data_IF_712812730110
#
_entry.id   IF_712812730110
#
_cell.length_a   1.000
_cell.length_b   1.000
_cell.length_c   1.000
_cell.angle_alpha   90.00
_cell.angle_beta   90.00
_cell.angle_gamma   90.00
#
_symmetry.space_group_name_H-M   'P 1'
#
loop_
_entity.id
_entity.type
_entity.pdbx_description
1 polymer ?
#
# COMPACT_ATOMS: atom_id res chain seq x y z
N UNK A 1 -4.76 -5.37 12.89
CA UNK A 1 -4.64 -5.45 11.82
C UNK A 1 -2.43 -5.26 11.47
N UNK A 2 -1.97 -4.32 11.79
CA UNK A 2 -0.20 -4.10 11.69
C UNK A 2 -0.04 -5.00 11.43
N UNK A 3 0.05 -5.23 13.29
CA UNK A 3 1.06 -6.46 13.69
C UNK A 3 0.62 -8.36 13.30
N UNK A 4 -0.63 -8.14 12.73
CA UNK A 4 -1.06 -9.40 11.54
C UNK A 4 -0.07 -9.30 10.42
N UNK A 5 0.02 -8.21 9.60
CA UNK A 5 0.60 -7.96 8.79
C UNK A 5 1.91 -8.24 8.90
N UNK A 6 2.71 -8.18 9.95
CA UNK A 6 4.31 -8.36 9.73
C UNK A 6 4.55 -9.88 9.45
N UNK A 7 3.57 -10.91 9.59
CA UNK A 7 3.91 -12.13 9.17
C UNK A 7 3.90 -12.27 7.41
N UNK A 8 3.55 -11.58 6.71
CA UNK A 8 3.64 -11.64 5.17
C UNK A 8 5.20 -11.60 5.23
N UNK A 9 6.07 -10.10 5.60
CA UNK A 9 7.19 -10.30 5.35
C UNK A 9 8.18 -11.39 6.25
N UNK A 10 7.82 -12.26 7.47
CA UNK A 10 8.55 -13.15 7.82
C UNK A 10 8.12 -14.64 7.16
N UNK A 11 7.55 -14.76 6.79
CA UNK A 11 6.83 -15.67 5.74
C UNK A 11 7.25 -15.20 4.65
N UNK A 12 7.54 -14.52 4.05
CA UNK A 12 8.32 -14.29 2.42
C UNK A 12 9.90 -14.37 2.49
N UNK A 13 9.76 -14.16 3.59
CA UNK A 13 11.84 -13.95 4.07
C UNK A 13 12.36 -15.48 4.36
N UNK A 14 10.96 -16.21 4.81
CA UNK A 14 11.56 -17.71 4.92
C UNK A 14 11.38 -18.41 4.00
N UNK A 15 10.42 -18.37 2.82
CA UNK A 15 10.97 -19.22 1.60
C UNK A 15 12.30 -18.85 0.57
N UNK A 16 13.00 -17.91 1.06
CA UNK A 16 14.62 -17.75 0.20
C UNK A 16 15.40 -17.94 0.74
N UNK A 17 16.53 -17.92 0.48
CA UNK A 17 17.60 -17.85 0.96
C UNK A 17 18.03 -16.04 1.16
N UNK A 18 18.16 -15.64 2.46
CA UNK A 18 18.73 -14.40 2.11
C UNK A 18 19.44 -14.20 3.06
N UNK A 19 20.44 -15.50 3.76
CA UNK A 19 21.71 -15.31 4.26
C UNK A 19 22.51 -14.61 3.60
N UNK A 20 23.24 -13.59 4.02
CA UNK A 20 24.04 -12.19 3.60
C UNK A 20 23.89 -11.67 2.58
N UNK A 21 22.46 -11.41 2.14
CA UNK A 21 21.75 -11.09 0.94
C UNK A 21 21.17 -9.16 1.55
N UNK A 22 21.30 -8.41 0.59
CA UNK A 22 20.66 -7.38 0.89
C UNK A 22 19.15 -7.65 -0.07
N UNK A 23 18.12 -7.20 1.11
CA UNK A 23 16.80 -7.86 0.53
C UNK A 23 15.95 -6.30 0.32
N UNK A 24 15.10 -6.01 -0.52
CA UNK A 24 14.13 -5.05 -0.47
C UNK A 24 12.61 -5.94 -1.04
N UNK A 25 12.05 -4.94 -0.03
CA UNK A 25 10.62 -4.87 0.03
C UNK A 25 10.01 -3.66 -0.89
N UNK A 26 8.82 -4.27 -1.73
CA UNK A 26 7.94 -2.93 -2.40
C UNK A 26 6.49 -3.72 -2.18
N UNK A 27 6.01 -2.38 -1.71
CA UNK A 27 4.55 -2.89 -1.14
C UNK A 27 4.17 -0.98 -1.62
N UNK A 28 2.78 -1.86 -2.60
CA UNK A 28 1.47 -0.87 -2.99
C UNK A 28 1.11 0.12 -1.71
N UNK A 29 1.39 1.14 -1.44
CA UNK A 29 1.15 2.31 -0.07
C UNK A 29 0.40 3.30 -0.74
N UNK A 30 -1.03 3.15 0.21
CA UNK A 30 -1.81 4.10 0.28
C UNK A 30 -1.55 4.20 1.88
N UNK A 31 -2.98 3.92 2.53
CA UNK A 31 -2.63 4.21 3.64
C UNK A 31 -1.58 3.88 5.22
N UNK A 32 -0.70 3.33 4.20
CA UNK A 32 1.06 3.24 4.90
C UNK A 32 0.85 1.86 5.75
N UNK A 33 -0.06 1.41 6.14
CA UNK A 33 -0.36 0.23 7.13
C UNK A 33 0.24 -1.12 6.77
N UNK A 34 0.54 -1.35 5.65
CA UNK A 34 1.20 -2.63 5.30
C UNK A 34 2.74 -2.27 5.43
N UNK A 35 3.37 -1.81 4.81
CA UNK A 35 4.97 -1.13 5.03
C UNK A 35 5.47 -0.90 5.72
N UNK A 36 4.44 0.19 6.79
CA UNK A 36 4.40 -0.14 8.41
C UNK A 36 4.88 -1.18 9.12
N UNK A 37 3.95 -2.67 8.98
CA UNK A 37 4.33 -3.83 9.53
C UNK A 37 5.81 -4.16 8.57
N UNK A 38 6.01 -4.20 7.81
CA UNK A 38 7.34 -4.56 7.10
C UNK A 38 8.46 -3.45 8.06
N UNK A 39 8.01 -2.44 8.13
CA UNK A 39 9.32 -1.53 9.30
C UNK A 39 9.26 -2.19 10.27
N UNK A 40 8.21 -2.65 11.25
CA UNK A 40 8.21 -3.29 12.65
C UNK A 40 8.64 -4.64 12.35
N UNK A 41 8.15 -5.49 11.46
CA UNK A 41 8.90 -6.53 10.96
C UNK A 41 10.77 -6.49 10.72
N UNK A 42 11.44 -5.18 10.40
CA UNK A 42 12.44 -4.85 10.07
C UNK A 42 13.42 -4.84 11.72
N UNK A 43 12.49 -3.76 12.45
CA UNK A 43 12.66 -3.27 13.84
C UNK A 43 12.96 -5.38 14.84
N UNK A 44 12.04 -6.24 14.36
CA UNK A 44 11.55 -7.75 15.27
C UNK A 44 13.59 -8.38 14.52
N UNK A 45 13.94 -7.55 14.18
CA UNK A 45 15.40 -8.34 13.38
C UNK A 45 15.18 -9.18 12.10
N UNK A 46 13.83 -8.83 11.54
CA UNK A 46 13.81 -8.95 9.60
C UNK A 46 15.09 -8.87 9.18
N UNK A 47 16.12 -9.52 7.77
CA UNK A 47 17.26 -8.67 6.73
C UNK A 47 16.29 -8.11 6.30
N UNK A 48 16.07 -6.60 6.12
CA UNK A 48 15.33 -6.25 5.65
C UNK A 48 16.46 -4.79 5.21
N UNK A 49 16.66 -4.80 3.98
CA UNK A 49 17.78 -3.70 3.48
C UNK A 49 16.71 -2.45 3.67
N UNK A 50 15.58 -2.17 2.87
CA UNK A 50 15.02 -1.21 1.89
C UNK A 50 13.55 -1.62 2.12
N UNK A 51 12.61 -0.42 2.54
CA UNK A 51 11.02 -0.94 2.10
C UNK A 51 10.41 -0.27 1.20
N UNK A 52 10.37 -0.18 0.34
CA UNK A 52 10.51 0.70 -0.97
C UNK A 52 8.57 0.80 -1.48
N UNK A 53 8.44 2.38 -1.14
CA UNK A 53 6.90 2.71 -1.35
C UNK A 53 6.24 2.93 -2.93
N UNK A 54 5.21 2.43 -3.06
CA UNK A 54 4.76 2.65 -4.29
C UNK A 54 3.69 3.13 -4.18
N UNK A 55 3.58 4.14 -4.88
CA UNK A 55 2.33 4.75 -5.12
C UNK A 55 1.82 5.14 -6.54
N UNK A 56 0.59 5.36 -6.48
CA UNK A 56 -0.01 5.63 -8.16
C UNK A 56 0.35 7.53 -8.06
N UNK A 57 -0.56 8.25 -9.06
CA UNK A 57 -0.40 9.55 -9.53
C UNK A 57 -1.05 10.18 -8.07
N UNK A 58 -1.15 9.69 -7.49
CA UNK A 58 -1.52 10.20 -5.69
C UNK A 58 -0.32 10.04 -4.93
N UNK A 59 0.86 10.57 -5.50
CA UNK A 59 2.00 10.17 -4.24
C UNK A 59 2.49 11.51 -3.83
N UNK A 60 1.78 11.43 -2.71
CA UNK A 60 1.95 12.80 -1.43
C UNK A 60 2.73 11.99 -0.83
N UNK A 61 3.14 10.43 -0.99
CA UNK A 61 4.45 10.03 0.04
C UNK A 61 5.55 9.87 -0.62
N UNK A 62 5.78 9.83 -1.94
CA UNK A 62 6.66 9.89 -2.82
C UNK A 62 7.27 11.37 -2.68
N UNK A 63 6.48 12.21 -2.82
CA UNK A 63 6.56 13.62 -2.66
C UNK A 63 7.20 13.96 -1.39
N UNK A 64 7.02 13.32 -0.44
CA UNK A 64 7.35 13.90 0.81
C UNK A 64 8.62 13.66 1.13
N UNK A 65 8.74 12.54 0.95
CA UNK A 65 10.60 11.57 1.17
C UNK A 65 11.19 12.62 0.11
N UNK A 66 10.94 12.85 -1.61
CA UNK A 66 11.66 13.96 -1.89
C UNK A 66 11.78 15.41 -1.61
N UNK A 67 11.07 16.34 -1.53
CA UNK A 67 11.17 17.31 -0.87
C UNK A 67 11.10 18.06 0.67
N UNK A 68 10.46 16.61 1.24
CA UNK A 68 9.98 17.39 3.08
C UNK A 68 9.12 17.27 2.98
N UNK A 69 8.03 17.95 2.10
CA UNK A 69 6.91 18.95 2.11
C UNK A 69 5.98 17.92 1.75
N UNK A 70 4.91 17.72 3.03
CA UNK A 70 3.34 16.59 3.01
C UNK A 70 2.27 17.55 2.59
N UNK A 71 2.30 17.43 1.61
CA UNK A 71 1.63 18.43 0.91
C UNK A 71 -0.42 17.85 0.27
N UNK A 72 -1.50 18.51 0.77
CA UNK A 72 -2.62 18.29 0.26
C UNK A 72 -2.56 17.72 -1.48
N UNK A 73 -3.22 17.50 -2.44
CA UNK A 73 -3.40 17.68 -3.16
C UNK A 73 -4.98 17.17 -3.94
N UNK A 74 -5.25 17.46 -4.69
CA UNK A 74 -6.40 16.63 -5.21
C UNK A 74 -6.47 15.14 -5.34
N UNK A 75 -7.21 13.93 -5.64
CA UNK A 75 -7.47 13.05 -5.35
C UNK A 75 -7.55 12.61 -6.90
N UNK A 76 -6.68 12.22 -7.72
CA UNK A 76 -6.59 11.52 -9.15
C UNK A 76 -7.26 10.04 -9.33
N UNK A 77 -8.83 9.79 -8.90
CA UNK A 77 -9.21 7.86 -10.17
C UNK A 77 -8.11 7.88 -10.55
N UNK A 78 -7.89 6.18 -10.28
CA UNK A 78 -7.66 5.31 -10.93
C UNK A 78 -7.44 4.07 -10.92
N UNK A 79 -6.69 3.21 -11.64
CA UNK A 79 -7.27 1.92 -11.79
C UNK A 79 -6.94 1.00 -10.63
N UNK A 80 -5.74 1.57 -9.68
CA UNK A 80 -5.87 1.03 -8.00
C UNK A 80 -6.22 1.97 -7.16
N UNK A 81 -7.75 2.20 -7.04
CA UNK A 81 -7.79 2.89 -6.21
C UNK A 81 -7.95 2.65 -4.63
N UNK A 82 -7.40 1.81 -4.18
CA UNK A 82 -6.99 1.18 -2.77
C UNK A 82 -5.60 2.35 -2.37
N UNK A 83 -5.16 3.06 -3.17
CA UNK A 83 -4.06 3.63 -2.79
C UNK A 83 -4.35 5.42 -3.43
N UNK A 84 -5.56 5.70 -3.90
CA UNK A 84 -5.83 6.73 -4.46
C UNK A 84 -6.51 7.57 -3.27
N UNK A 85 -5.29 8.10 -2.43
CA UNK A 85 -5.43 8.72 -1.28
C UNK A 85 -3.95 10.00 -1.25
N UNK A 86 -4.74 10.98 -0.15
CA UNK A 86 -3.73 12.09 0.20
C UNK A 86 -3.33 12.19 1.49
N UNK A 87 -4.53 11.41 2.47
CA UNK A 87 -3.94 11.07 3.80
C UNK A 87 -3.58 9.69 3.86
N UNK A 88 -2.34 9.50 3.89
CA UNK A 88 -1.26 8.15 4.77
C UNK A 88 -1.66 8.35 6.34
N UNK A 89 -2.53 7.47 6.82
CA UNK A 89 -3.43 7.63 8.18
C UNK A 89 -2.26 6.85 8.82
N UNK A 90 -1.45 6.39 8.83
CA UNK A 90 -0.59 5.55 9.65
C UNK A 90 1.20 5.57 9.24
N UNK A 91 1.29 7.05 8.38
CA UNK A 91 2.49 7.88 8.14
C UNK A 91 2.99 8.57 9.23
N UNK A 92 1.89 8.90 10.38
CA UNK A 92 2.03 9.99 11.37
C UNK A 92 3.05 8.94 12.62
N UNK A 93 2.93 7.36 12.12
CA UNK A 93 3.21 6.60 13.49
C UNK A 93 4.92 6.45 13.35
N UNK A 94 5.15 6.66 11.84
CA UNK A 94 6.32 6.35 11.32
C UNK A 94 7.74 7.59 11.59
N UNK A 95 6.85 8.92 11.46
CA UNK A 95 7.17 9.93 12.07
C UNK A 95 7.85 9.70 13.62
N UNK A 96 6.75 9.61 13.98
CA UNK A 96 6.55 9.31 15.96
C UNK A 96 7.90 8.54 16.39
N UNK A 97 8.27 7.36 15.65
CA UNK A 97 9.09 6.23 16.03
C UNK A 97 10.49 7.18 15.63
N UNK A 98 10.63 7.68 14.47
CA UNK A 98 11.87 8.26 14.30
C UNK A 98 12.12 9.65 14.83
N UNK A 99 11.16 10.77 16.13
CA UNK A 99 11.42 11.64 16.52
C UNK A 99 11.53 11.30 17.95
N UNK A 100 10.13 10.73 18.64
CA UNK A 100 9.63 9.95 19.92
C UNK A 100 9.06 11.77 20.42
N UNK A 101 8.44 12.78 19.49
CA UNK A 101 7.87 13.76 20.12
C UNK A 101 6.38 13.84 20.16
N UNK A 102 5.72 13.52 20.65
CA UNK A 102 4.28 13.59 20.36
C UNK A 102 3.76 15.27 20.18
N UNK A 103 4.36 16.18 20.93
CA UNK A 103 4.37 17.79 20.54
C UNK A 103 4.31 18.61 19.17
N UNK A 104 5.55 17.48 18.58
CA UNK A 104 5.82 17.99 17.30
C UNK A 104 4.97 16.92 16.36
N UNK A 105 4.55 15.87 16.80
CA UNK A 105 3.09 14.81 15.74
C UNK A 105 2.27 15.84 16.10
N UNK A 106 1.64 16.37 17.02
CA UNK A 106 -0.16 17.14 17.20
C UNK A 106 0.16 18.64 16.44
N UNK A 107 1.84 18.76 16.60
CA UNK A 107 1.82 20.29 15.22
C UNK A 107 1.79 19.92 14.06
N UNK A 108 2.77 18.92 13.49
CA UNK A 108 2.40 18.88 12.15
C UNK A 108 0.96 17.85 11.70
N UNK A 109 0.56 17.52 12.38
CA UNK A 109 -0.67 17.51 11.91
C UNK A 109 -2.02 18.08 11.88
N UNK A 110 -1.84 19.21 12.83
CA UNK A 110 -2.76 20.51 13.38
C UNK A 110 -2.52 21.33 12.11
N UNK A 111 -0.78 21.45 11.78
CA UNK A 111 -0.48 22.08 9.82
C UNK A 111 -1.23 21.97 9.07
N UNK A 112 -1.19 20.07 8.76
CA UNK A 112 -2.04 19.44 8.01
C UNK A 112 -3.19 19.92 7.57
N UNK A 113 -4.35 19.79 9.08
CA UNK A 113 -5.72 20.00 9.14
C UNK A 113 -5.68 21.47 8.70
N UNK A 114 -5.13 22.75 8.97
CA UNK A 114 -5.57 23.99 9.24
C UNK A 114 -4.72 24.18 7.59
N UNK A 115 -3.69 24.23 6.83
CA UNK A 115 -3.40 24.61 6.34
C UNK A 115 -2.87 23.88 4.81
N UNK A 116 -3.22 22.46 4.98
CA UNK A 116 -3.04 21.54 3.84
C UNK A 116 -2.02 20.58 3.76
N UNK A 117 -0.89 21.16 4.65
CA UNK A 117 0.22 20.86 4.27
C UNK A 117 1.50 20.91 5.25
N UNK A 118 2.59 20.28 5.94
CA UNK A 118 3.35 20.14 6.79
C UNK A 118 5.22 20.02 6.27
N UNK A 119 5.68 20.79 7.23
CA UNK A 119 7.69 20.38 6.60
C UNK A 119 7.88 19.64 7.39
N UNK A 120 8.44 18.24 7.20
CA UNK A 120 9.26 17.26 8.05
C UNK A 120 10.67 18.23 8.68
N UNK A 121 11.16 18.07 9.45
CA UNK A 121 12.77 18.22 10.36
C UNK A 121 13.50 17.33 9.06
N UNK A 122 14.53 17.86 8.71
CA UNK A 122 15.66 17.24 8.11
C UNK A 122 16.21 15.69 8.80
N UNK A 123 16.32 16.31 9.77
CA UNK A 123 16.78 14.77 10.59
C UNK A 123 15.84 13.97 10.88
N UNK A 124 14.46 13.80 10.94
CA UNK A 124 13.45 13.06 10.71
C UNK A 124 13.74 12.46 9.40
N UNK A 125 13.75 12.82 8.39
CA UNK A 125 13.31 12.59 6.96
C UNK A 125 14.62 11.93 6.50
N UNK A 126 16.16 12.31 7.15
CA UNK A 126 16.88 11.40 6.80
C UNK A 126 16.77 10.44 7.50
N UNK A 127 16.71 9.79 8.62
CA UNK A 127 16.47 8.77 9.40
C UNK A 127 15.36 7.56 8.58
N UNK A 128 14.19 8.38 7.84
CA UNK A 128 13.22 7.80 7.50
C UNK A 128 13.97 7.04 5.82
N UNK A 129 14.78 8.20 5.49
CA UNK A 129 15.46 7.63 3.99
C UNK A 129 16.44 6.45 4.23
N UNK A 130 17.04 6.21 5.48
CA UNK A 130 17.65 5.03 5.66
C UNK A 130 17.26 3.63 5.18
N UNK A 131 15.94 3.81 5.58
CA UNK A 131 15.55 1.86 5.48
C UNK A 131 14.37 2.56 4.27
N UNK A 132 13.80 3.55 3.97
CA UNK A 132 12.70 3.75 3.07
C UNK A 132 13.08 5.07 1.54
N UNK A 133 12.90 4.10 0.57
CA UNK A 133 12.36 4.78 -0.84
C UNK A 133 11.17 5.11 -1.37
N UNK A 134 11.19 5.52 -2.62
CA UNK A 134 9.43 5.50 -3.05
C UNK A 134 9.77 6.14 -4.41
N UNK A 135 8.57 5.69 -5.46
CA UNK A 135 8.62 5.49 -6.95
C UNK A 135 7.24 5.89 -6.75
N UNK A 136 6.60 6.42 -8.43
CA UNK A 136 5.22 7.08 -8.44
C UNK A 136 5.13 6.60 -9.68
N UNK A 137 4.64 5.10 -9.78
CA UNK A 137 4.07 4.63 -11.28
C UNK A 137 2.58 5.39 -11.78
N UNK A 138 2.39 5.71 -13.06
CA UNK A 138 1.88 5.99 -13.80
C UNK A 138 0.84 5.35 -13.87
N UNK A 139 -0.83 5.49 -14.75
CA UNK A 139 -1.66 4.91 -14.99
C UNK A 139 -1.41 3.78 -16.44
N UNK A 140 -0.80 4.80 -17.25
CA UNK A 140 0.04 4.12 -18.52
C UNK A 140 0.48 3.04 -18.68
N UNK A 141 2.20 3.47 -17.75
CA UNK A 141 2.49 2.45 -17.17
C UNK A 141 2.09 0.93 -16.49
N UNK A 142 0.92 1.06 -16.12
CA UNK A 142 0.47 0.12 -15.05
C UNK A 142 -0.18 -0.71 -16.15
N UNK A 143 -0.47 -0.38 -17.02
CA UNK A 143 -1.16 -0.73 -17.97
C UNK A 143 -0.53 -1.51 -18.86
N UNK A 144 0.61 -1.14 -19.33
CA UNK A 144 2.02 -1.81 -19.94
C UNK A 144 2.66 -3.08 -18.84
N UNK A 145 2.91 -2.92 -17.68
CA UNK A 145 3.37 -3.66 -16.72
C UNK A 145 2.23 -5.06 -16.45
N UNK A 146 1.01 -4.43 -16.61
CA UNK A 146 -0.07 -5.72 -16.77
C UNK A 146 -0.20 -6.93 -17.92
N UNK A 147 0.06 -6.12 -18.98
CA UNK A 147 0.29 -6.53 -20.17
C UNK A 147 1.77 -7.30 -20.72
N UNK A 148 2.64 -6.60 -20.17
CA UNK A 148 3.92 -7.10 -19.79
C UNK A 148 4.47 -8.75 -19.30
N UNK A 149 3.90 -8.54 -17.50
CA UNK A 149 3.90 -10.20 -16.97
C UNK A 149 2.69 -11.25 -17.44
N UNK A 150 1.57 -11.15 -17.99
CA UNK A 150 0.69 -11.47 -18.92
C UNK A 150 1.64 -12.06 -19.93
N UNK A 151 1.93 -11.52 -21.39
CA UNK A 151 2.95 -11.99 -21.80
C UNK A 151 3.90 -12.80 -21.48
N UNK A 152 5.10 -12.44 -20.67
CA UNK A 152 6.08 -13.02 -20.38
C UNK A 152 5.98 -13.89 -19.48
N UNK A 153 5.13 -13.81 -18.25
CA UNK A 153 5.33 -14.81 -17.48
C UNK A 153 3.97 -15.79 -17.08
N UNK A 154 3.04 -15.62 -18.30
CA UNK A 154 1.48 -15.68 -17.94
C UNK A 154 1.39 -15.44 -16.59
N UNK A 155 0.92 -14.28 -15.70
CA UNK A 155 1.06 -14.19 -14.33
C UNK A 155 0.19 -12.61 -14.73
N UNK A 156 -0.96 -13.04 -14.32
CA UNK A 156 -2.48 -11.58 -14.20
C UNK A 156 -1.97 -11.32 -13.13
N UNK A 157 -2.01 -9.70 -13.11
CA UNK A 157 -1.43 -8.91 -11.53
C UNK A 157 -2.86 -8.24 -11.73
N UNK A 158 -3.34 -7.68 -10.54
CA UNK A 158 -4.13 -6.57 -10.28
C UNK A 158 -3.20 -5.19 -10.51
N UNK A 159 -4.14 -4.36 -10.22
CA UNK A 159 -3.46 -2.98 -10.82
C UNK A 159 -2.54 -2.18 -9.53
N UNK A 160 -2.88 -2.80 -8.48
CA UNK A 160 -1.78 -2.35 -7.19
C UNK A 160 -0.61 -2.88 -6.63
N UNK A 161 -0.58 -4.21 -7.81
CA UNK A 161 0.64 -5.45 -7.40
C UNK A 161 1.12 -4.54 -8.94
N UNK A 162 0.74 -4.75 -9.90
CA UNK A 162 1.28 -3.58 -10.78
C UNK A 162 2.09 -2.59 -11.12
N UNK A 163 1.20 -1.12 -9.62
CA UNK A 163 2.24 0.20 -9.13
C UNK A 163 3.54 -0.72 -8.41
N UNK A 164 3.31 -1.93 -7.70
CA UNK A 164 4.46 -1.75 -6.72
C UNK A 164 5.44 -2.86 -7.54
N UNK A 165 5.13 -3.47 -9.03
CA UNK A 165 6.10 -3.57 -9.80
C UNK A 165 6.89 -3.08 -10.50
N UNK A 166 6.03 -2.06 -11.39
CA UNK A 166 6.55 -0.98 -11.37
C UNK A 166 8.12 -0.27 -10.75
N UNK A 167 7.20 -0.12 -9.35
CA UNK A 167 8.05 0.67 -8.08
C UNK A 167 9.55 -0.17 -8.17
N UNK A 168 9.34 -1.40 -8.31
CA UNK A 168 10.26 -2.30 -8.08
C UNK A 168 11.66 -2.65 -9.26
N UNK A 169 10.94 -2.12 -10.07
CA UNK A 169 11.91 -2.08 -11.59
C UNK A 169 12.48 -1.34 -11.59
N UNK A 170 12.49 0.08 -11.04
CA UNK A 170 13.21 1.49 -10.48
C UNK A 170 13.93 1.20 -10.08
N UNK A 171 14.63 0.15 -8.99
CA UNK A 171 15.37 -0.24 -8.02
C UNK A 171 15.48 -1.43 -7.32
N UNK A 172 15.56 -2.17 -8.08
CA UNK A 172 15.52 -3.49 -8.30
C UNK A 172 16.85 -3.87 -7.94
N UNK A 173 17.91 -3.88 -9.10
CA UNK A 173 18.97 -3.97 -9.90
C UNK A 173 20.32 -3.42 -8.55
N UNK A 174 19.61 -3.08 -7.69
CA UNK A 174 20.83 -2.58 -6.74
C UNK A 174 20.73 -3.53 -5.52
N UNK A 175 19.60 -4.35 -5.38
CA UNK A 175 19.96 -5.76 -4.56
C UNK A 175 19.83 -7.36 -4.88
N UNK A 176 20.24 -7.46 -3.95
CA UNK A 176 20.52 -8.85 -4.27
C UNK A 176 18.92 -10.32 -4.47
N UNK A 177 18.26 -9.01 -3.45
CA UNK A 177 16.45 -9.92 -3.40
C UNK A 177 15.69 -9.00 -3.48
N UNK A 178 14.74 -9.11 -4.63
CA UNK A 178 13.70 -7.87 -4.46
C UNK A 178 12.26 -8.49 -4.60
N UNK A 179 11.69 -8.43 -3.19
CA UNK A 179 9.88 -8.86 -2.98
C UNK A 179 9.23 -8.04 -2.87
N UNK A 180 8.12 -8.38 -3.96
CA UNK A 180 7.13 -7.28 -4.23
C UNK A 180 5.72 -7.96 -3.57
N UNK A 181 4.72 -7.24 -2.61
CA UNK A 181 4.03 -7.95 -1.88
C UNK A 181 2.21 -7.55 -3.26
N UNK A 182 2.27 -8.47 -3.41
CA UNK A 182 0.71 -8.90 -4.08
C UNK A 182 -0.46 -9.00 -2.98
N UNK A 183 -0.93 -7.33 -3.17
CA UNK A 183 -1.85 -7.47 -2.27
C UNK A 183 -3.26 -7.84 -2.54
N UNK A 184 -3.80 -7.89 -3.81
CA UNK A 184 -5.16 -8.21 -4.33
C UNK A 184 -5.18 -9.25 -5.02
N UNK A 185 -6.42 -9.93 -5.13
CA UNK A 185 -6.32 -10.99 -6.56
C UNK A 185 -6.71 -10.18 -7.73
N UNK A 186 -6.78 -10.41 -9.18
CA UNK A 186 -7.18 -9.57 -9.98
C UNK A 186 -8.21 -9.87 -10.29
N UNK A 187 -9.40 -10.73 -9.71
CA UNK A 187 -10.49 -11.06 -10.23
C UNK A 187 -11.51 -9.95 -8.87
N UNK A 188 -10.74 -8.75 -8.45
CA UNK A 188 -11.43 -7.67 -7.81
C UNK A 188 -11.39 -6.78 -8.00
N UNK A 189 -10.88 -6.29 -9.28
CA UNK A 189 -11.03 -5.39 -10.40
C UNK A 189 -11.25 -6.31 -11.47
N UNK A 190 -11.82 -6.92 -11.89
CA UNK A 190 -12.32 -7.97 -13.27
C UNK A 190 -12.50 -7.04 -14.20
N UNK A 191 -13.03 -6.13 -14.03
CA UNK A 191 -13.44 -4.77 -15.62
C UNK A 191 -12.46 -4.11 -15.83
N UNK A 192 -11.35 -3.63 -15.22
CA UNK A 192 -9.93 -3.08 -15.51
C UNK A 192 -9.14 -4.22 -16.41
N UNK A 193 -9.23 -5.41 -15.31
CA UNK A 193 -8.38 -6.32 -16.05
C UNK A 193 -8.58 -6.98 -16.99
N UNK A 194 -9.56 -7.13 -17.48
CA UNK A 194 -9.85 -7.52 -18.57
C UNK A 194 -10.15 -6.60 -19.86
N UNK A 195 -10.03 -5.35 -19.90
CA UNK A 195 -9.75 -4.52 -20.44
C UNK A 195 -8.77 -4.21 -21.04
N UNK A 196 -7.68 -4.39 -20.17
CA UNK A 196 -6.18 -4.56 -20.42
C UNK A 196 -5.53 -5.57 -21.36
N UNK A 197 -6.31 -6.90 -21.11
CA UNK A 197 -5.49 -8.17 -21.46
C UNK A 197 -6.57 -8.85 -22.39
N UNK A 198 -7.94 -8.05 -22.56
CA UNK A 198 -8.92 -8.58 -23.60
C UNK A 198 -9.07 -10.17 -23.35
N UNK A 199 -8.95 -10.49 -22.11
CA UNK A 199 -9.41 -12.01 -21.46
C UNK A 199 -10.32 -11.76 -19.98
N UNK A 200 -10.89 -12.93 -19.87
CA UNK A 200 -12.02 -12.62 -18.60
C UNK A 200 -11.63 -14.19 -17.79
N UNK A 201 -11.35 -14.92 -18.53
CA UNK A 201 -10.72 -16.59 -17.80
C UNK A 201 -10.19 -16.47 -16.65
N UNK A 202 -9.73 -15.40 -16.06
CA UNK A 202 -9.08 -15.57 -14.77
C UNK A 202 -9.71 -15.27 -13.54
N UNK A 203 -11.16 -15.36 -13.48
CA UNK A 203 -12.03 -14.89 -12.40
C UNK A 203 -12.18 -16.23 -12.00
N UNK A 204 -11.70 -16.59 -10.77
CA UNK A 204 -12.07 -18.05 -10.01
C UNK A 204 -13.44 -18.59 -9.85
N UNK A 205 -14.08 -19.89 -10.73
CA UNK A 205 -15.41 -20.01 -10.50
C UNK A 205 -15.89 -20.27 -9.34
N UNK A 206 -15.86 -19.87 -7.99
CA UNK A 206 -16.10 -19.67 -6.70
C UNK A 206 -16.66 -18.22 -6.90
N UNK A 207 -15.88 -17.30 -7.30
CA UNK A 207 -15.69 -15.87 -7.15
C UNK A 207 -17.04 -15.65 -8.07
N UNK A 208 -17.40 -15.98 -9.36
CA UNK A 208 -18.02 -15.94 -10.33
C UNK A 208 -19.50 -16.50 -9.72
N UNK A 209 -19.94 -17.84 -8.83
CA UNK A 209 -20.82 -18.01 -7.95
C UNK A 209 -21.26 -17.03 -7.23
N UNK A 210 -20.18 -16.55 -6.07
CA UNK A 210 -20.36 -15.81 -5.38
C UNK A 210 -20.88 -14.84 -5.24
N UNK A 211 -20.54 -13.89 -7.09
CA UNK A 211 -21.47 -12.57 -7.71
C UNK A 211 -22.62 -13.13 -8.11
N UNK A 212 -22.84 -14.20 -8.04
CA UNK A 212 -24.75 -14.17 -8.64
C UNK A 212 -25.58 -14.22 -7.64
N UNK A 213 -25.09 -14.24 -6.47
CA UNK A 213 -26.00 -14.35 -5.33
C UNK A 213 -26.33 -13.10 -4.70
N UNK A 214 -27.83 -13.10 -4.28
CA UNK A 214 -28.43 -11.72 -3.55
C UNK A 214 -27.31 -11.29 -2.15
N UNK A 215 -26.94 -9.95 -2.77
CA UNK A 215 -26.51 -9.22 -1.60
C UNK A 215 -27.25 -9.38 -0.22
N UNK A 216 -26.36 -9.56 0.69
CA UNK A 216 -26.98 -9.48 2.71
C UNK A 216 -26.81 -8.14 3.06
N UNK A 217 -27.46 -7.28 2.67
CA UNK A 217 -27.51 -6.35 2.99
C UNK A 217 -28.36 -5.05 3.92
N UNK A 218 -27.88 -5.04 4.90
CA UNK A 218 -28.87 -4.45 5.95
C UNK A 218 -28.46 -2.58 6.10
N UNK A 219 -29.17 -2.08 5.60
CA UNK A 219 -29.02 -0.34 5.63
C UNK A 219 -29.75 0.00 6.87
N UNK A 220 -28.53 0.77 7.54
CA UNK A 220 -29.57 1.32 9.10
C UNK A 220 -29.35 2.73 8.31
N UNK A 221 -29.64 3.64 9.31
CA UNK A 221 -29.59 5.15 9.84
C UNK A 221 -28.30 5.47 10.39
N UNK A 222 -28.05 6.67 10.45
CA UNK A 222 -26.38 6.97 10.95
C UNK A 222 -26.85 7.53 12.06
N UNK A 223 -26.88 6.20 13.08
CA UNK A 223 -27.60 6.38 14.73
C UNK A 223 -27.32 5.71 15.04
N UNK A 224 -26.20 5.71 16.41
CA UNK A 224 -25.72 4.86 17.03
C UNK A 224 -26.87 3.81 18.15
N UNK A 225 -27.74 4.38 18.20
CA UNK A 225 -28.44 3.33 18.97
C UNK A 225 -29.07 2.50 18.37
N UNK A 226 -29.62 3.10 16.96
CA UNK A 226 -30.00 2.14 16.04
C UNK A 226 -29.11 1.10 16.02
N UNK A 227 -28.19 1.09 15.45
CA UNK A 227 -26.81 0.16 15.08
C UNK A 227 -27.00 -0.32 16.42
N UNK A 228 -26.66 -0.15 17.64
CA UNK A 228 -26.61 -0.83 18.82
C UNK A 228 -27.72 -1.95 18.97
N UNK A 229 -28.99 -1.59 18.98
CA UNK A 229 -30.34 -2.12 18.43
C UNK A 229 -30.04 -3.56 17.78
N UNK A 230 -30.16 -3.00 16.83
CA UNK A 230 -29.54 -3.95 15.72
C UNK A 230 -28.48 -5.11 16.11
N UNK A 231 -27.55 -4.56 16.72
CA UNK A 231 -26.79 -5.46 16.63
C UNK A 231 -27.17 -6.46 17.98
N UNK A 232 -27.83 -5.91 19.02
CA UNK A 232 -28.39 -7.05 19.92
C UNK A 232 -29.51 -7.91 19.74
N UNK A 233 -29.89 -7.31 18.67
CA UNK A 233 -31.35 -8.54 18.12
C UNK A 233 -30.77 -9.63 17.34
N UNK A 234 -29.56 -9.26 16.63
CA UNK A 234 -29.28 -10.11 15.27
C UNK A 234 -27.97 -10.67 15.43
N UNK A 235 -26.87 -10.45 16.34
CA UNK A 235 -25.72 -10.96 16.16
C UNK A 235 -25.20 -11.15 17.89
N UNK A 236 -25.82 -10.86 19.02
CA UNK A 236 -25.70 -11.31 20.08
C UNK A 236 -26.87 -11.62 20.83
#
# INVERSE_FOLDING_TARGET
>A
RIMCQTVYYFFAMSRIDSSGKECMFTVPTGNFGDILAGYIAKQMGLNIRTLNIATNENDILTRTLNSSVHELSEVSMTSSPSIDIQISSNFERLIYDNCKDSSYIRSIMSDLNNEGKYTLKKEILDKIKQTFCSYSIHTDEVESIIKKYMQKFDIILDPHTAVAIGAAERNSSKYDVSITLSTAHPAKFKDTVSSIINNNEFVPEHIINMMKKDDNLVILDNNIDIIKNYLKENIL
#
